data_IF_948274598198
#
_entry.id   IF_948274598198
#
_cell.length_a   1.000
_cell.length_b   1.000
_cell.length_c   1.000
_cell.angle_alpha   90.00
_cell.angle_beta   90.00
_cell.angle_gamma   90.00
#
_symmetry.space_group_name_H-M   'P 1'
#
loop_
_entity.id
_entity.type
_entity.pdbx_description
1 polymer ?
#
# COMPACT_ATOMS: atom_id res chain seq x y z
N UNK A 1 -23.72 5.11 -4.12
CA UNK A 1 -22.46 5.62 -3.95
C UNK A 1 -22.87 6.44 -2.78
N UNK A 2 -22.27 6.38 -1.57
CA UNK A 2 -22.86 7.07 -0.31
C UNK A 2 -22.17 8.26 0.22
N UNK A 3 -20.69 8.56 -0.22
CA UNK A 3 -20.11 9.64 -0.27
C UNK A 3 -19.32 9.71 -1.70
N UNK A 4 -18.82 11.61 -1.37
CA UNK A 4 -17.91 11.64 -3.05
C UNK A 4 -16.95 12.84 -2.14
N UNK A 5 -15.68 12.97 -2.79
CA UNK A 5 -14.57 13.82 -2.33
C UNK A 5 -14.76 14.94 -3.05
N UNK A 6 -14.50 16.01 -2.42
CA UNK A 6 -14.29 17.14 -3.65
C UNK A 6 -13.40 18.51 -2.81
N UNK A 7 -12.77 18.66 -3.89
CA UNK A 7 -11.87 19.96 -3.05
C UNK A 7 -12.06 20.80 -2.84
N UNK A 8 -12.91 21.31 -1.74
CA UNK A 8 -14.01 22.78 -1.96
C UNK A 8 -13.21 23.91 -1.96
N UNK A 9 -13.46 25.17 -2.23
CA UNK A 9 -12.67 26.88 -2.51
C UNK A 9 -12.86 26.94 -1.28
N UNK A 10 -13.85 27.36 -0.34
CA UNK A 10 -13.18 27.84 0.73
C UNK A 10 -14.12 27.32 2.13
N UNK A 11 -14.24 25.98 1.74
CA UNK A 11 -14.62 25.17 3.33
C UNK A 11 -15.91 25.15 3.82
N UNK A 12 -17.31 26.05 3.13
CA UNK A 12 -18.30 25.98 3.38
C UNK A 12 -19.25 24.46 2.91
N UNK A 13 -19.55 23.83 3.94
CA UNK A 13 -20.11 22.15 4.12
C UNK A 13 -21.47 22.45 3.74
N UNK A 14 -21.97 23.58 3.02
CA UNK A 14 -23.75 23.29 3.30
C UNK A 14 -23.51 24.13 1.85
N UNK A 15 -22.46 24.31 0.64
CA UNK A 15 -22.68 24.59 -0.59
C UNK A 15 -20.92 24.30 -1.23
N UNK A 16 -21.38 22.94 -0.81
CA UNK A 16 -19.56 22.43 -1.37
C UNK A 16 -19.37 22.29 -2.64
N UNK A 17 -19.04 23.04 -3.26
CA UNK A 17 -18.06 23.36 -5.03
C UNK A 17 -16.93 22.93 -4.72
N UNK A 18 -16.78 22.64 -5.71
CA UNK A 18 -15.18 22.47 -6.26
C UNK A 18 -14.05 23.41 -6.84
N UNK A 19 -12.82 23.50 -6.55
CA UNK A 19 -12.06 24.51 -6.83
C UNK A 19 -11.59 24.57 -8.43
N UNK A 20 -12.36 25.09 -9.37
CA UNK A 20 -12.03 25.30 -10.43
C UNK A 20 -10.56 25.65 -10.65
N UNK A 21 -9.99 25.86 -10.56
CA UNK A 21 -8.45 25.64 -10.34
C UNK A 21 -8.05 23.68 -10.12
N UNK A 22 -8.54 23.46 -9.67
CA UNK A 22 -8.19 22.00 -9.70
C UNK A 22 -6.75 22.14 -8.73
N UNK A 23 -6.28 21.00 -8.54
CA UNK A 23 -5.29 20.83 -7.35
C UNK A 23 -5.20 19.02 -7.00
N UNK A 24 -4.35 18.56 -5.92
CA UNK A 24 -4.37 17.13 -5.74
C UNK A 24 -4.37 16.53 -4.78
N UNK A 25 -5.02 15.68 -4.73
CA UNK A 25 -5.40 14.41 -4.00
C UNK A 25 -4.45 13.23 -3.41
N UNK A 26 -4.00 13.76 -2.29
CA UNK A 26 -2.68 12.54 -1.76
C UNK A 26 -3.30 11.35 -1.15
N UNK A 27 -3.41 9.82 -1.22
CA UNK A 27 -3.39 9.33 -0.47
C UNK A 27 -2.67 8.48 0.10
N UNK A 28 -1.86 8.41 1.31
CA UNK A 28 -0.91 7.11 1.31
C UNK A 28 -0.99 6.22 2.36
N UNK A 29 -0.72 5.09 2.19
CA UNK A 29 -0.93 3.76 3.12
C UNK A 29 0.37 3.38 3.81
N UNK A 30 -0.03 3.33 4.92
CA UNK A 30 1.44 2.69 5.95
C UNK A 30 2.32 1.63 5.35
N UNK A 31 1.31 0.75 5.08
CA UNK A 31 1.90 -0.58 4.02
C UNK A 31 1.20 -0.60 2.63
N UNK A 32 2.25 -1.17 1.66
CA UNK A 32 1.83 -0.93 0.26
C UNK A 32 -0.03 -1.26 0.37
N UNK A 33 -0.20 -1.26 -1.01
CA UNK A 33 -1.43 -1.67 -1.63
C UNK A 33 -1.69 -2.42 -2.97
N UNK A 34 -2.64 -3.05 -3.26
CA UNK A 34 -3.23 -3.15 -5.13
C UNK A 34 -4.02 -2.13 -5.12
N UNK A 35 -3.98 -1.08 -6.36
CA UNK A 35 -5.08 -0.18 -6.30
C UNK A 35 -6.00 -0.90 -7.94
N UNK A 36 -6.90 -1.06 -7.66
CA UNK A 36 -7.70 -1.89 -8.91
C UNK A 36 -8.16 -0.13 -10.05
N UNK A 37 -9.10 0.50 -9.30
CA UNK A 37 -9.28 1.55 -10.63
C UNK A 37 -9.91 2.87 -9.19
N UNK A 38 -9.98 3.83 -10.11
CA UNK A 38 -10.15 5.02 -9.36
C UNK A 38 -11.47 5.61 -10.16
N UNK A 39 -12.46 6.03 -9.10
CA UNK A 39 -13.61 6.50 -9.62
C UNK A 39 -13.60 8.00 -9.65
N UNK A 40 -14.12 8.79 -10.99
CA UNK A 40 -14.13 10.43 -10.61
C UNK A 40 -15.44 10.91 -11.43
N UNK A 41 -16.03 11.95 -11.29
CA UNK A 41 -17.03 12.31 -11.36
C UNK A 41 -16.74 13.91 -12.05
N UNK A 42 -17.45 14.43 -12.85
CA UNK A 42 -17.95 16.17 -13.27
C UNK A 42 -16.11 16.71 -13.29
N UNK A 43 -15.39 15.58 -14.29
CA UNK A 43 -14.37 16.39 -15.13
C UNK A 43 -14.58 17.18 -16.00
N UNK A 44 -14.11 18.10 -16.35
CA UNK A 44 -14.99 19.09 -17.41
C UNK A 44 -13.99 19.38 -18.31
N UNK A 45 -13.45 19.27 -19.19
CA UNK A 45 -13.04 19.28 -20.63
C UNK A 45 -11.84 20.98 -20.34
N UNK A 46 -10.74 21.32 -20.15
CA UNK A 46 -9.71 21.75 -20.58
C UNK A 46 -9.55 22.22 -22.01
N UNK A 47 -9.43 23.22 -22.65
CA UNK A 47 -9.17 23.62 -23.79
C UNK A 47 -8.10 22.72 -24.76
N UNK A 48 -8.40 21.60 -24.82
CA UNK A 48 -7.46 20.96 -25.73
C UNK A 48 -7.11 19.22 -25.52
N UNK A 49 -8.41 18.98 -24.60
CA UNK A 49 -9.42 17.53 -24.83
C UNK A 49 -8.48 15.98 -23.61
N UNK A 50 -6.94 16.47 -23.44
CA UNK A 50 -6.95 15.71 -23.22
C UNK A 50 -6.23 15.62 -21.77
N UNK A 51 -5.49 16.77 -21.21
CA UNK A 51 -4.85 17.12 -19.93
C UNK A 51 -5.79 17.56 -19.08
N UNK A 52 -6.97 17.36 -18.61
CA UNK A 52 -7.69 17.05 -17.46
C UNK A 52 -7.62 17.46 -16.16
N UNK A 53 -6.97 16.10 -16.40
CA UNK A 53 -5.67 15.63 -15.08
C UNK A 53 -5.08 14.08 -15.17
N UNK A 54 -4.61 14.00 -14.29
CA UNK A 54 -3.83 13.11 -13.75
C UNK A 54 -3.97 11.55 -12.96
N UNK A 55 -3.38 10.41 -12.65
CA UNK A 55 -3.32 9.78 -11.63
C UNK A 55 -2.03 9.50 -11.41
N UNK A 56 -1.46 9.64 -10.47
CA UNK A 56 0.03 8.51 -10.38
C UNK A 56 -0.20 8.07 -9.32
N UNK A 57 0.82 6.71 -9.60
CA UNK A 57 1.01 5.77 -8.51
C UNK A 57 2.28 5.61 -7.87
N UNK A 58 2.73 5.55 -7.16
CA UNK A 58 4.17 5.37 -6.13
C UNK A 58 4.72 4.43 -5.48
N UNK A 59 6.04 4.05 -5.35
CA UNK A 59 6.31 2.97 -4.48
C UNK A 59 6.82 3.37 -3.06
N UNK A 60 7.57 2.35 -2.59
CA UNK A 60 7.83 2.91 -1.05
C UNK A 60 9.37 3.30 -1.13
N UNK A 61 10.35 3.79 -2.37
CA UNK A 61 11.26 4.63 -2.60
C UNK A 61 10.54 5.85 -2.76
N UNK A 62 9.37 6.09 -3.40
CA UNK A 62 8.85 7.16 -3.71
C UNK A 62 9.28 7.39 -5.61
N UNK A 63 9.59 6.23 -6.07
CA UNK A 63 9.56 6.04 -7.58
C UNK A 63 7.95 5.94 -8.50
N UNK A 64 8.17 6.85 -9.13
CA UNK A 64 7.00 6.49 -9.94
C UNK A 64 6.50 5.22 -10.73
N UNK A 65 5.69 4.25 -10.60
CA UNK A 65 4.69 3.02 -11.09
C UNK A 65 4.14 3.22 -12.29
N UNK A 66 2.85 3.73 -12.74
CA UNK A 66 2.42 4.38 -13.64
C UNK A 66 1.67 5.53 -13.36
N UNK A 67 1.05 6.37 -14.19
CA UNK A 67 0.13 7.28 -14.41
C UNK A 67 -0.52 7.62 -15.02
N UNK A 68 -1.88 7.43 -15.03
CA UNK A 68 -3.13 7.61 -16.29
C UNK A 68 -3.44 8.93 -16.61
N UNK A 69 -3.67 9.38 -18.00
CA UNK A 69 -4.58 10.30 -17.99
C UNK A 69 -6.09 10.44 -17.29
N UNK A 70 -6.64 11.58 -16.74
CA UNK A 70 -7.94 12.22 -16.91
C UNK A 70 -8.40 12.92 -18.02
N UNK A 71 -9.81 12.14 -18.53
CA UNK A 71 -10.34 12.84 -19.67
C UNK A 71 -11.56 14.10 -19.17
N UNK A 72 -11.82 14.91 -19.99
CA UNK A 72 -12.95 15.42 -19.55
C UNK A 72 -14.11 15.40 -20.15
N UNK A 73 -14.79 14.28 -19.97
CA UNK A 73 -15.91 14.10 -20.36
C UNK A 73 -17.04 14.68 -20.19
N UNK A 74 -16.90 15.67 -19.11
CA UNK A 74 -17.69 16.67 -18.99
C UNK A 74 -18.52 16.81 -18.02
N UNK A 75 -19.65 17.99 -17.81
CA UNK A 75 -20.93 18.22 -16.77
C UNK A 75 -21.59 16.95 -16.35
N UNK A 76 -21.46 16.49 -15.25
CA UNK A 76 -22.36 15.23 -14.52
C UNK A 76 -21.63 13.66 -15.00
N UNK A 77 -20.25 14.22 -15.57
CA UNK A 77 -19.67 12.75 -15.87
C UNK A 77 -19.11 11.73 -15.48
N UNK A 78 -19.72 10.49 -14.96
CA UNK A 78 -18.61 9.67 -14.15
C UNK A 78 -17.98 8.62 -14.38
N UNK A 79 -16.37 8.37 -14.43
CA UNK A 79 -15.88 7.51 -15.30
C UNK A 79 -14.85 6.73 -14.14
N UNK A 80 -14.89 5.52 -14.47
CA UNK A 80 -13.90 4.57 -13.98
C UNK A 80 -13.19 4.41 -14.35
N UNK A 81 -11.45 4.78 -14.23
CA UNK A 81 -10.46 4.43 -14.57
C UNK A 81 -9.35 3.22 -14.09
N UNK A 82 -9.35 2.17 -14.29
CA UNK A 82 -8.62 1.23 -13.99
C UNK A 82 -7.03 1.24 -14.07
N UNK A 83 -6.74 1.28 -13.18
CA UNK A 83 -5.32 1.12 -12.78
C UNK A 83 -4.33 -0.55 -12.62
N UNK A 84 -4.89 -0.85 -11.72
CA UNK A 84 -4.34 -2.29 -11.75
C UNK A 84 -2.89 -2.22 -11.25
N UNK A 85 -2.17 -1.21 -10.58
CA UNK A 85 -0.76 -1.15 -9.92
C UNK A 85 -0.69 -2.28 -8.97
N UNK A 86 0.41 -2.77 -8.02
CA UNK A 86 0.40 -3.45 -7.46
C UNK A 86 1.77 -2.40 -6.75
N UNK A 87 1.84 -3.19 -5.24
CA UNK A 87 3.01 -2.68 -4.41
C UNK A 87 2.99 -1.48 -4.43
N UNK A 88 1.82 -0.24 -4.66
CA UNK A 88 1.68 1.23 -3.97
C UNK A 88 1.87 1.62 -2.96
N UNK A 89 2.50 2.59 -2.80
CA UNK A 89 2.92 2.94 -1.45
C UNK A 89 1.77 4.89 -1.36
N UNK A 90 2.10 5.15 -2.64
CA UNK A 90 1.09 7.00 -2.15
C UNK A 90 0.59 6.59 -3.58
N UNK A 91 -0.75 7.28 -4.10
CA UNK A 91 -1.49 7.82 -4.78
C UNK A 91 -1.27 9.02 -4.80
N UNK A 92 -1.72 9.54 -5.99
CA UNK A 92 -1.81 11.12 -6.40
C UNK A 92 -2.57 11.03 -7.85
N UNK A 93 -3.87 12.07 -7.31
CA UNK A 93 -4.83 12.47 -8.30
C UNK A 93 -4.94 14.07 -8.60
N UNK A 94 -4.06 14.28 -9.47
CA UNK A 94 -4.03 15.34 -9.92
C UNK A 94 -5.51 16.27 -10.91
N UNK A 95 -6.02 17.41 -10.30
CA UNK A 95 -7.02 17.48 -10.97
C UNK A 95 -6.35 18.93 -11.85
N UNK A 96 -6.89 19.51 -13.16
CA UNK A 96 -6.11 20.82 -13.74
C UNK A 96 -7.59 21.34 -13.45
N UNK A 97 -8.76 21.08 -13.32
CA UNK A 97 -9.58 21.76 -13.19
C UNK A 97 -10.98 21.74 -12.15
N UNK A 98 -11.68 21.44 -12.50
CA UNK A 98 -13.08 21.31 -11.66
C UNK A 98 -13.56 19.24 -11.91
N UNK A 99 -13.64 18.97 -10.70
CA UNK A 99 -13.85 17.71 -10.51
C UNK A 99 -14.16 16.87 -9.31
N UNK A 100 -14.26 15.48 -9.34
CA UNK A 100 -14.53 15.08 -7.60
C UNK A 100 -14.16 13.45 -7.44
N UNK A 101 -13.66 13.10 -6.58
CA UNK A 101 -13.45 11.73 -6.77
C UNK A 101 -14.70 10.79 -5.45
N UNK A 102 -14.87 9.85 -6.24
CA UNK A 102 -16.30 9.29 -6.02
C UNK A 102 -15.88 7.95 -5.24
N UNK A 103 -14.69 7.07 -5.61
CA UNK A 103 -14.06 5.77 -4.97
C UNK A 103 -12.55 5.60 -5.48
N UNK A 104 -11.98 5.41 -4.50
CA UNK A 104 -10.90 4.61 -4.26
C UNK A 104 -10.44 3.14 -4.21
N UNK A 105 -10.66 2.61 -5.45
CA UNK A 105 -10.83 0.45 -4.99
C UNK A 105 -9.04 0.00 -4.80
N UNK A 106 -9.17 -0.54 -3.84
CA UNK A 106 -7.60 -0.86 -3.55
C UNK A 106 -8.06 -2.26 -2.11
N UNK A 107 -7.02 -3.33 -2.75
CA UNK A 107 -6.49 -4.19 -2.08
C UNK A 107 -5.32 -4.49 -1.19
N UNK A 108 -5.39 -4.66 0.08
CA UNK A 108 -4.27 -4.35 1.34
C UNK A 108 -3.62 -6.46 1.04
N UNK A 109 -2.70 -6.65 1.13
CA UNK A 109 -1.31 -7.73 1.02
C UNK A 109 -1.84 -8.57 2.45
N UNK A 110 -1.69 -9.85 2.08
CA UNK A 110 -1.57 -9.99 3.36
C UNK A 110 -0.39 -10.58 4.17
N UNK A 111 -0.08 -10.42 5.36
CA UNK A 111 1.09 -10.45 5.78
C UNK A 111 1.03 -11.55 6.97
N UNK A 112 1.91 -12.72 6.84
CA UNK A 112 2.51 -14.24 7.37
C UNK A 112 3.05 -13.82 8.43
N UNK A 113 2.06 -14.29 9.75
CA UNK A 113 3.04 -14.23 11.12
C UNK A 113 3.24 -15.40 11.47
N UNK A 114 3.92 -16.17 12.01
CA UNK A 114 4.29 -17.48 12.43
C UNK A 114 5.03 -17.70 13.32
N UNK A 115 4.61 -18.40 14.41
CA UNK A 115 5.21 -18.78 15.93
C UNK A 115 5.66 -20.37 15.56
N UNK A 116 7.20 -20.40 15.61
CA UNK A 116 7.82 -21.40 15.85
C UNK A 116 8.01 -22.12 16.94
N UNK A 117 7.40 -23.38 17.63
CA UNK A 117 7.69 -24.09 18.94
C UNK A 117 8.79 -25.06 18.75
N UNK A 118 9.73 -24.52 19.26
CA UNK A 118 11.14 -25.57 19.33
C UNK A 118 10.93 -26.57 20.56
N UNK A 119 11.02 -27.56 20.72
CA UNK A 119 11.14 -28.22 22.05
C UNK A 119 12.22 -27.62 22.66
N UNK A 120 11.58 -27.27 23.91
CA UNK A 120 12.81 -26.73 25.17
C UNK A 120 13.21 -24.73 24.78
N UNK A 121 12.84 -24.87 23.76
CA UNK A 121 12.86 -23.22 23.42
C UNK A 121 10.94 -22.60 23.33
N UNK A 122 10.91 -21.22 24.55
CA UNK A 122 9.39 -20.56 24.15
C UNK A 122 9.97 -19.46 23.72
N UNK A 123 9.14 -18.84 23.44
CA UNK A 123 9.06 -17.18 22.42
C UNK A 123 9.80 -17.30 21.09
N UNK A 124 10.42 -18.09 20.40
CA UNK A 124 10.63 -18.24 18.56
C UNK A 124 9.80 -17.54 17.96
N UNK A 125 9.39 -16.43 17.60
CA UNK A 125 8.32 -15.87 16.23
C UNK A 125 9.18 -15.88 15.07
N UNK A 126 8.52 -15.98 13.77
CA UNK A 126 8.75 -15.81 12.10
C UNK A 126 7.76 -15.01 11.87
N UNK A 127 8.22 -13.47 12.11
CA UNK A 127 7.12 -13.12 10.77
C UNK A 127 7.96 -12.91 9.27
N UNK A 128 6.92 -13.03 8.58
CA UNK A 128 7.60 -12.58 6.87
C UNK A 128 7.14 -11.61 6.48
N UNK A 129 8.27 -10.68 6.06
CA UNK A 129 7.25 -9.18 5.70
C UNK A 129 7.13 -9.12 4.11
N UNK A 130 7.25 -10.70 3.65
CA UNK A 130 7.02 -10.88 1.99
C UNK A 130 5.14 -10.44 2.33
N UNK A 131 4.99 -9.73 0.88
CA UNK A 131 3.56 -9.16 0.61
C UNK A 131 2.99 -9.96 0.01
N UNK A 132 1.89 -10.73 0.15
CA UNK A 132 1.26 -12.19 -0.30
C UNK A 132 -0.10 -11.39 -0.75
N UNK A 133 -0.47 -11.74 -2.34
CA UNK A 133 -1.40 -11.73 -2.48
C UNK A 133 -2.62 -12.66 -2.47
N UNK A 134 -1.96 -13.78 -1.60
CA UNK A 134 -2.99 -14.94 -1.25
C UNK A 134 -3.45 -14.56 0.42
N UNK A 135 -4.61 -14.85 0.93
CA UNK A 135 -4.87 -15.21 2.18
C UNK A 135 -4.03 -16.57 2.89
N UNK A 136 -3.71 -17.81 2.26
CA UNK A 136 -3.14 -19.17 2.38
C UNK A 136 -1.90 -18.76 2.09
N UNK A 137 -0.82 -18.73 3.29
CA UNK A 137 1.03 -18.71 2.86
C UNK A 137 1.27 -20.55 2.69
N UNK A 138 2.21 -19.94 1.61
CA UNK A 138 2.73 -21.60 1.23
C UNK A 138 3.60 -21.99 2.57
N UNK A 139 3.96 -21.70 3.51
CA UNK A 139 4.86 -21.82 4.47
C UNK A 139 5.23 -23.14 4.58
N UNK A 140 6.89 -23.21 3.77
CA UNK A 140 7.62 -24.64 2.86
C UNK A 140 8.54 -24.08 4.33
N UNK A 141 8.33 -24.77 5.60
CA UNK A 141 9.33 -24.98 6.85
C UNK A 141 10.91 -26.18 6.24
N UNK A 142 11.48 -25.82 5.36
CA UNK A 142 12.70 -26.41 5.46
C UNK A 142 13.27 -26.98 7.36
N UNK A 143 13.62 -27.71 7.22
CA UNK A 143 14.50 -28.19 8.46
C UNK A 143 15.60 -28.15 7.94
N UNK A 144 15.93 -27.09 9.34
CA UNK A 144 17.56 -26.85 9.32
C UNK A 144 18.06 -28.30 9.77
N UNK A 145 19.32 -28.50 9.04
CA UNK A 145 20.08 -29.71 9.31
C UNK A 145 20.92 -29.15 10.64
N UNK A 146 20.78 -30.44 12.10
CA UNK A 146 20.59 -30.59 12.89
C UNK A 146 22.02 -30.08 13.03
N UNK A 147 22.33 -29.23 14.22
CA UNK A 147 23.62 -28.30 14.02
C UNK A 147 23.82 -27.14 13.72
N UNK A 148 23.35 -26.55 13.07
CA UNK A 148 23.71 -25.13 12.60
C UNK A 148 23.22 -24.27 13.09
N UNK A 149 23.54 -23.78 14.23
CA UNK A 149 23.83 -22.47 15.02
C UNK A 149 24.91 -21.76 14.61
N UNK A 150 25.42 -20.65 14.48
CA UNK A 150 26.32 -20.40 14.22
C UNK A 150 26.55 -19.04 16.00
N UNK A 151 27.40 -19.48 16.35
CA UNK A 151 27.49 -18.91 17.73
C UNK A 151 28.26 -17.88 17.37
N UNK A 152 28.09 -16.60 17.51
CA UNK A 152 29.31 -15.41 17.43
C UNK A 152 30.30 -16.11 18.24
N UNK A 153 31.36 -15.72 17.77
CA UNK A 153 33.01 -15.95 18.22
C UNK A 153 33.54 -15.13 19.35
N UNK A 154 32.41 -15.49 20.55
CA UNK A 154 32.89 -14.75 21.68
C UNK A 154 32.55 -15.53 22.98
N UNK A 155 31.21 -16.62 22.78
CA UNK A 155 30.39 -16.89 23.96
C UNK A 155 31.37 -18.25 24.85
N UNK A 156 31.86 -18.63 23.88
CA UNK A 156 32.94 -20.06 24.52
C UNK A 156 33.10 -20.23 25.75
N UNK A 157 33.53 -19.39 26.70
CA UNK A 157 33.84 -19.09 27.80
C UNK A 157 33.05 -20.05 28.90
N UNK A 158 31.57 -19.77 28.90
CA UNK A 158 31.05 -20.20 30.13
C UNK A 158 30.42 -21.79 30.45
N UNK A 159 30.07 -21.96 28.59
CA UNK A 159 29.42 -23.54 28.68
C UNK A 159 30.71 -24.65 29.24
N UNK A 160 32.23 -24.49 29.20
CA UNK A 160 32.81 -25.35 29.65
C UNK A 160 32.80 -25.00 31.08
N UNK A 161 32.68 -24.70 31.82
CA UNK A 161 33.06 -24.38 33.66
C UNK A 161 31.68 -25.71 34.11
N UNK A 162 30.84 -26.20 33.75
CA UNK A 162 30.08 -26.40 34.92
C UNK A 162 29.94 -28.04 34.72
N UNK A 163 30.47 -28.97 33.88
CA UNK A 163 31.18 -29.66 33.97
C UNK A 163 32.18 -30.53 34.80
N UNK A 164 31.92 -30.36 36.09
CA UNK A 164 32.82 -30.75 37.32
C UNK A 164 31.83 -31.56 38.54
N UNK A 165 32.46 -33.00 38.41
CA UNK A 165 32.11 -33.75 39.51
C UNK A 165 30.96 -33.86 39.95
N UNK A 166 30.17 -35.03 39.91
CA UNK A 166 29.51 -36.10 40.54
C UNK A 166 29.92 -37.42 40.17
N UNK A 167 29.87 -38.05 41.58
CA UNK A 167 30.58 -39.71 41.62
C UNK A 167 30.08 -40.65 40.81
#
# INVERSE_FOLDING_TARGET
MENILILSEDGDATDPDDDAKGGIFSFDWEEPVIIHSIGVLDVNDLPGGIDSGRISTFDAAGELIDADPILGFGENNFQEIAINDDMVRSLQIELAGSGAITEVKFERFYKNTATVSVNGYSGVTASDVAYYRNSTPNLQLQPTLPGQFELASGQLSELMASTQSVI
#
